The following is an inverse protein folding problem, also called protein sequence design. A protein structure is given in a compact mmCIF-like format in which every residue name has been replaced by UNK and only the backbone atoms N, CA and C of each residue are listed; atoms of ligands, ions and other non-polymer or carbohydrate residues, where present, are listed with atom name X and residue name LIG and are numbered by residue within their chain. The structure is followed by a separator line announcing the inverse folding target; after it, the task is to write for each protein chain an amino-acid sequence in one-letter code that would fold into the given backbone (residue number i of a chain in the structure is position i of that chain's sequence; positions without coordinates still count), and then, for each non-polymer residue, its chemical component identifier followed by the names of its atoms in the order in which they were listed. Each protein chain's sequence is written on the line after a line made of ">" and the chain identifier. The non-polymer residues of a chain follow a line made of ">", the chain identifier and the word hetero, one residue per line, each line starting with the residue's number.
data_IF_029015416925
#
_entry.id   IF_029015416925
#
_cell.length_a   1.000
_cell.length_b   1.000
_cell.length_c   1.000
_cell.angle_alpha   90.00
_cell.angle_beta   90.00
_cell.angle_gamma   90.00
#
_symmetry.space_group_name_H-M   'P 1'
#
loop_
_entity.id
_entity.type
_entity.pdbx_description
1 polymer ?
#
# COMPACT_ATOMS: atom_id res chain seq x y z
N UNK A 1 4.49 15.02 -11.16
CA UNK A 1 4.32 14.78 -9.25
C UNK A 1 5.78 14.10 -9.21
N UNK A 2 6.36 14.98 -7.83
CA UNK A 2 7.87 14.26 -7.50
C UNK A 2 8.26 12.91 -7.01
N UNK A 3 8.78 12.47 -7.70
CA UNK A 3 9.13 11.07 -7.08
C UNK A 3 9.58 10.87 -5.61
N UNK A 4 8.71 10.69 -4.73
CA UNK A 4 9.47 10.44 -2.83
C UNK A 4 10.50 10.10 -2.89
N UNK A 5 11.51 10.67 -2.30
CA UNK A 5 12.91 9.92 -1.94
C UNK A 5 11.97 9.37 -0.79
N UNK A 6 12.71 7.67 -0.64
CA UNK A 6 12.99 6.23 0.47
C UNK A 6 11.94 5.46 -0.10
N UNK A 7 11.20 5.12 0.83
CA UNK A 7 10.54 3.82 0.69
C UNK A 7 9.45 3.81 -0.54
N UNK A 8 8.53 4.75 -0.11
CA UNK A 8 7.47 5.32 -1.24
C UNK A 8 7.80 5.36 -2.31
N UNK A 9 8.95 5.82 -2.79
CA UNK A 9 9.40 5.98 -3.94
C UNK A 9 10.18 4.29 -4.95
N UNK A 10 10.59 3.41 -4.06
CA UNK A 10 10.96 2.25 -4.45
C UNK A 10 9.72 1.20 -4.39
N UNK A 11 8.78 1.57 -3.61
CA UNK A 11 7.79 1.21 -4.05
C UNK A 11 6.76 1.20 -5.16
N UNK A 12 6.62 2.31 -5.46
CA UNK A 12 6.25 3.02 -6.95
C UNK A 12 6.94 2.91 -7.70
N UNK A 13 8.21 2.55 -7.91
CA UNK A 13 9.19 1.93 -8.46
C UNK A 13 8.71 0.50 -9.01
N UNK A 14 8.12 -0.17 -8.45
CA UNK A 14 7.82 -1.81 -9.15
C UNK A 14 7.22 -1.91 -10.24
N UNK A 15 7.28 -2.58 -10.94
CA UNK A 15 6.50 -3.52 -12.19
C UNK A 15 5.25 -3.72 -11.48
N UNK A 16 4.04 -3.09 -12.64
CA UNK A 16 2.78 -3.18 -11.66
C UNK A 16 2.54 -4.96 -11.67
N UNK A 17 2.85 -5.48 -12.10
CA UNK A 17 2.40 -7.31 -11.96
C UNK A 17 2.90 -7.41 -10.87
N UNK A 18 4.27 -6.89 -10.08
CA UNK A 18 4.78 -7.45 -9.32
C UNK A 18 4.19 -6.63 -7.75
N UNK A 19 3.30 -5.42 -8.29
CA UNK A 19 2.66 -4.72 -7.04
C UNK A 19 1.57 -5.78 -6.71
N UNK A 20 0.65 -6.40 -7.60
CA UNK A 20 -0.52 -7.05 -7.73
C UNK A 20 -0.15 -8.55 -6.81
N UNK A 21 1.32 -9.16 -7.75
CA UNK A 21 1.86 -10.39 -6.85
C UNK A 21 1.50 -9.89 -5.05
N UNK A 22 2.38 -8.91 -4.73
CA UNK A 22 2.85 -8.49 -3.27
C UNK A 22 1.24 -8.72 -2.54
N UNK A 23 0.14 -8.17 -3.36
CA UNK A 23 -1.07 -7.53 -2.43
C UNK A 23 -1.57 -8.94 -2.32
N UNK A 24 -1.40 -9.89 -3.59
CA UNK A 24 -2.54 -11.32 -3.50
C UNK A 24 -1.90 -11.96 -2.21
N UNK A 25 -0.42 -11.89 -2.38
CA UNK A 25 0.48 -12.61 -0.90
C UNK A 25 0.80 -12.18 0.20
N UNK A 26 0.75 -10.74 0.14
CA UNK A 26 1.00 -10.09 1.76
C UNK A 26 0.55 -8.80 1.10
N UNK A 27 -0.66 -8.32 1.46
CA UNK A 27 -1.43 -7.30 1.16
C UNK A 27 -1.32 -6.23 1.71
N UNK A 28 -1.77 -6.72 3.51
CA UNK A 28 -1.55 -6.44 4.57
C UNK A 28 -0.21 -5.72 4.97
N UNK A 29 1.16 -6.34 4.43
CA UNK A 29 2.30 -6.39 4.72
C UNK A 29 2.00 -5.00 3.50
N UNK A 30 2.46 -5.26 2.30
CA UNK A 30 2.49 -4.03 1.47
C UNK A 30 1.83 -2.82 1.17
N UNK A 31 0.16 -2.87 1.76
CA UNK A 31 -0.52 -1.57 1.90
C UNK A 31 -0.39 -1.42 3.25
N UNK A 32 0.23 -1.96 4.26
CA UNK A 32 0.30 -1.38 4.92
C UNK A 32 1.74 -0.91 4.88
N UNK A 33 2.97 -1.00 4.41
CA UNK A 33 3.98 -0.36 4.21
C UNK A 33 4.09 0.86 3.40
N UNK A 34 3.36 0.90 2.53
CA UNK A 34 3.05 1.46 1.15
C UNK A 34 2.37 2.65 2.19
N UNK A 35 1.56 2.33 3.05
CA UNK A 35 1.17 3.81 3.79
C UNK A 35 2.07 4.44 5.15
N UNK A 36 2.35 3.49 5.54
CA UNK A 36 3.50 3.72 6.43
C UNK A 36 4.83 5.09 5.94
N UNK A 37 4.88 4.43 4.41
CA UNK A 37 6.10 5.33 3.54
C UNK A 37 6.53 7.03 3.77
N UNK A 38 5.02 7.26 4.03
CA UNK A 38 5.39 9.09 4.14
C UNK A 38 5.63 9.30 5.18
N UNK A 39 5.97 8.41 6.52
CA UNK A 39 6.95 8.54 7.62
C UNK A 39 6.08 9.83 8.57
N UNK A 40 4.60 10.46 8.24
CA UNK A 40 3.70 11.12 9.17
C UNK A 40 3.02 10.21 9.89
N UNK A 41 3.30 11.10 11.39
CA UNK A 41 2.23 10.15 12.35
C UNK A 41 1.31 9.62 11.99
N UNK A 42 0.30 10.31 11.27
CA UNK A 42 -1.21 9.69 11.05
C UNK A 42 -0.92 8.83 9.93
N UNK A 43 -0.08 8.53 9.29
CA UNK A 43 -0.14 7.51 8.37
C UNK A 43 0.26 6.61 8.76
N UNK A 44 1.82 6.61 9.77
CA UNK A 44 2.18 5.45 10.80
C UNK A 44 1.25 4.53 11.39
N UNK A 45 0.33 5.45 12.14
CA UNK A 45 -0.91 4.81 12.58
C UNK A 45 -1.93 4.04 11.89
N UNK A 46 -2.27 4.84 10.73
CA UNK A 46 -3.26 3.96 9.93
C UNK A 46 -2.78 2.85 9.25
N UNK A 47 -1.25 2.73 8.93
CA UNK A 47 -0.58 1.85 8.57
C UNK A 47 -0.02 0.81 9.02
N UNK A 48 -0.13 0.75 10.70
CA UNK A 48 0.01 -0.17 11.33
C UNK A 48 -1.47 -0.76 12.07
N UNK A 49 -2.30 0.08 12.33
CA UNK A 49 -3.61 -1.00 12.24
C UNK A 49 -4.32 -1.48 11.09
N UNK A 50 -3.44 -0.99 9.98
CA UNK A 50 -3.65 -1.95 8.36
C UNK A 50 -2.69 -3.15 8.79
N UNK A 51 -1.18 -3.41 9.07
CA UNK A 51 -0.97 -4.59 9.58
C UNK A 51 -1.90 -5.64 10.49
N UNK A 52 -1.95 -5.27 11.30
CA UNK A 52 -2.63 -5.79 12.72
C UNK A 52 -4.17 -6.19 12.40
N UNK A 53 -4.74 -5.57 11.80
CA UNK A 53 -6.41 -5.84 11.54
C UNK A 53 -6.55 -6.85 10.20
N UNK A 54 -5.01 -7.29 9.58
CA UNK A 54 -4.73 -7.97 8.25
C UNK A 54 -5.47 -7.22 7.16
N UNK A 55 -5.36 -5.75 6.70
CA UNK A 55 -6.20 -5.15 6.02
C UNK A 55 -7.28 -4.63 6.32
N UNK A 56 -7.97 -4.69 7.44
CA UNK A 56 -8.74 -4.92 8.04
C UNK A 56 -10.15 -6.07 7.26
N UNK A 57 -9.40 -7.22 7.48
CA UNK A 57 -10.17 -8.51 7.43
C UNK A 57 -10.60 -8.63 6.11
N UNK A 58 -9.28 -8.68 5.33
CA UNK A 58 -9.45 -8.81 3.68
C UNK A 58 -9.72 -8.09 2.62
N UNK A 59 -11.09 -7.54 3.35
CA UNK A 59 -11.65 -6.50 1.79
C UNK A 59 -10.82 -5.17 1.32
N UNK A 60 -9.89 -4.84 2.17
CA UNK A 60 -8.71 -4.04 1.72
C UNK A 60 -7.85 -4.01 0.70
N UNK A 61 -7.56 -5.88 0.63
CA UNK A 61 -7.07 -6.56 -0.60
C UNK A 61 -7.81 -6.03 -1.95
N UNK A 62 -8.80 -6.18 -1.76
CA UNK A 62 -9.88 -6.10 -2.80
C UNK A 62 -9.54 -4.28 -3.43
N UNK A 63 -9.73 -3.66 -2.33
CA UNK A 63 -9.79 -2.34 -2.53
C UNK A 63 -8.37 -2.04 -3.37
N UNK A 64 -7.17 -2.49 -2.62
CA UNK A 64 -6.03 -1.94 -3.02
C UNK A 64 -5.30 -2.52 -4.61
N UNK A 65 -6.17 -3.93 -4.84
CA UNK A 65 -5.98 -4.46 -6.31
C UNK A 65 -6.81 -3.53 -7.14
N UNK A 66 -8.10 -3.23 -7.10
CA UNK A 66 -8.56 -2.28 -7.55
C UNK A 66 -7.77 -1.02 -8.08
N UNK A 67 -7.54 -0.30 -6.93
CA UNK A 67 -6.68 0.93 -6.98
C UNK A 67 -5.24 0.56 -7.77
N UNK A 68 -5.01 -0.43 -7.66
CA UNK A 68 -3.58 -0.72 -8.42
C UNK A 68 -3.87 -0.88 -9.86
N UNK A 69 -5.13 -1.52 -10.19
CA UNK A 69 -5.48 -1.72 -11.39
C UNK A 69 -5.89 -0.28 -12.32
N UNK A 70 -6.52 0.90 -11.33
CA UNK A 70 -6.77 1.73 -12.23
C UNK A 70 -6.31 2.80 -12.24
N UNK A 71 -5.00 3.27 -11.03
CA UNK A 71 -4.41 4.20 -10.55
C UNK A 71 -2.65 4.15 -11.12
N UNK A 72 -2.67 2.63 -10.91
CA UNK A 72 -0.96 2.34 -10.62
C UNK A 72 -1.05 2.58 -9.50
N UNK A 73 -1.27 2.33 -8.04
CA UNK A 73 -1.17 2.48 -6.95
C UNK A 73 -1.86 1.92 -5.88
N UNK A 74 -1.55 1.63 -4.96
CA UNK A 74 -2.63 0.57 -3.90
C UNK A 74 -2.91 2.09 -3.01
N UNK A 75 -4.33 2.11 -2.75
CA UNK A 75 -4.63 3.14 -1.65
C UNK A 75 -5.56 3.98 -2.28
N UNK A 76 -7.13 4.42 -1.34
CA UNK A 76 -7.91 5.74 -1.05
C UNK A 76 -7.58 6.24 -0.37
N UNK A 77 -7.11 6.01 0.75
CA UNK A 77 -6.97 6.34 2.24
C UNK A 77 -6.13 6.89 3.16
N UNK A 78 -4.76 7.44 2.52
CA UNK A 78 -3.88 8.23 2.43
C UNK A 78 -3.38 9.16 1.40
#
# INVERSE_FOLDING_TARGET
>A
MAKSNGLRGVLDSLPRLIQILFIIFAGFIYGGLYRIAPLDLKAIVIGILWIITGGFFGIGWIIDIVTVILHGKPTILV
#
